data_IF_373899438409
#
_entry.id   IF_373899438409
#
_cell.length_a   1.000
_cell.length_b   1.000
_cell.length_c   1.000
_cell.angle_alpha   90.00
_cell.angle_beta   90.00
_cell.angle_gamma   90.00
#
_symmetry.space_group_name_H-M   'P 1'
#
loop_
_entity.id
_entity.type
_entity.pdbx_description
1 polymer ?
#
# COMPACT_ATOMS: atom_id res chain seq x y z
N UNK A 1 7.58 1.35 23.70
CA UNK A 1 8.95 1.80 22.22
C UNK A 1 8.08 1.20 21.38
N UNK A 2 7.07 2.07 20.64
CA UNK A 2 6.34 0.93 19.56
C UNK A 2 7.09 0.95 18.20
N UNK A 3 7.74 -0.11 18.19
CA UNK A 3 8.55 -0.83 16.90
C UNK A 3 7.65 -1.38 15.94
N UNK A 4 7.58 -1.20 14.72
CA UNK A 4 6.98 -2.03 13.80
C UNK A 4 7.73 -2.08 12.85
N UNK A 5 7.57 -3.81 12.20
CA UNK A 5 8.18 -4.28 11.46
C UNK A 5 7.21 -3.91 9.76
N UNK A 6 8.33 -3.17 8.72
CA UNK A 6 7.50 -2.51 7.50
C UNK A 6 7.89 -2.86 6.79
N UNK A 7 6.99 -4.30 5.68
CA UNK A 7 7.37 -4.37 4.68
C UNK A 7 6.39 -4.01 3.08
N UNK A 8 7.32 -3.80 2.36
CA UNK A 8 7.06 -3.43 0.82
C UNK A 8 6.07 -4.16 0.35
N UNK A 9 6.59 -4.15 -1.06
CA UNK A 9 5.62 -4.51 -2.29
C UNK A 9 6.16 -5.90 -2.18
N UNK A 10 4.99 -7.00 -2.28
CA UNK A 10 5.34 -8.52 -1.92
C UNK A 10 5.21 -9.77 -3.28
N UNK A 11 4.28 -9.00 -4.30
CA UNK A 11 4.40 -9.25 -5.83
C UNK A 11 4.78 -10.95 -5.34
N UNK A 12 4.13 -11.86 -5.29
CA UNK A 12 4.15 -13.53 -4.65
C UNK A 12 4.93 -13.64 -4.69
N UNK A 13 5.93 -13.10 -3.75
CA UNK A 13 7.31 -13.18 -2.43
C UNK A 13 6.93 -13.02 -0.74
N UNK A 14 5.85 -14.26 -1.05
CA UNK A 14 5.05 -14.00 0.35
C UNK A 14 6.11 -14.82 1.39
N UNK A 15 6.94 -16.13 0.90
CA UNK A 15 8.22 -16.72 1.49
C UNK A 15 9.30 -15.60 2.31
N UNK A 16 9.45 -14.51 1.36
CA UNK A 16 10.84 -13.69 1.83
C UNK A 16 10.21 -12.78 2.40
N UNK A 17 8.97 -12.14 2.85
CA UNK A 17 8.13 -11.76 4.01
C UNK A 17 8.54 -12.61 5.42
N UNK A 18 8.00 -13.76 5.19
CA UNK A 18 7.85 -14.96 6.57
C UNK A 18 9.20 -14.98 6.83
N UNK A 19 10.13 -15.09 5.70
CA UNK A 19 11.77 -15.09 6.72
C UNK A 19 11.99 -13.71 7.54
N UNK A 20 11.59 -12.64 7.52
CA UNK A 20 11.70 -11.33 7.64
C UNK A 20 10.61 -11.60 9.39
N UNK A 21 9.89 -12.03 9.22
CA UNK A 21 8.61 -11.73 10.22
C UNK A 21 9.29 -12.80 11.26
N UNK A 22 9.73 -13.89 11.31
CA UNK A 22 10.07 -15.15 11.62
C UNK A 22 11.32 -14.73 12.90
N UNK A 23 11.69 -13.38 12.35
CA UNK A 23 12.80 -13.19 13.65
C UNK A 23 11.95 -11.71 13.89
N UNK A 24 11.02 -11.12 13.79
CA UNK A 24 10.19 -10.57 14.63
C UNK A 24 9.00 -10.92 15.13
N UNK A 25 9.36 -10.05 16.65
CA UNK A 25 7.82 -10.55 17.92
C UNK A 25 6.90 -9.55 17.43
N UNK A 26 6.82 -8.31 17.52
CA UNK A 26 6.43 -7.11 17.27
C UNK A 26 5.31 -7.04 16.23
N UNK A 27 4.43 -5.59 16.18
CA UNK A 27 3.67 -5.42 15.03
C UNK A 27 4.21 -5.28 13.73
N UNK A 28 3.58 -5.71 12.42
CA UNK A 28 3.95 -6.04 11.04
C UNK A 28 2.53 -5.54 10.36
N UNK A 29 3.50 -3.93 9.74
CA UNK A 29 2.57 -3.35 8.58
C UNK A 29 2.92 -3.76 7.31
N UNK A 30 2.18 -3.94 6.46
CA UNK A 30 2.66 -4.56 4.79
C UNK A 30 1.96 -3.54 4.40
N UNK A 31 2.53 -2.73 3.40
CA UNK A 31 2.02 -1.54 2.62
C UNK A 31 1.28 -2.34 0.76
N UNK A 32 1.15 -3.46 0.45
CA UNK A 32 0.50 -3.91 -0.32
C UNK A 32 0.70 -4.75 -1.56
N UNK A 33 0.56 -4.65 -2.36
CA UNK A 33 0.89 -5.39 -3.55
C UNK A 33 1.24 -7.05 -3.36
N UNK A 34 0.23 -7.58 -3.03
CA UNK A 34 0.50 -8.97 -2.63
C UNK A 34 0.69 -9.73 -3.92
N UNK A 35 -0.18 -9.48 -5.09
CA UNK A 35 -0.72 -10.26 -6.11
C UNK A 35 0.62 -9.55 -7.02
N UNK A 36 0.60 -10.13 -8.42
CA UNK A 36 1.02 -9.92 -9.64
C UNK A 36 2.71 -9.51 -9.54
N UNK A 37 3.39 -10.67 -10.41
CA UNK A 37 4.81 -10.49 -10.66
C UNK A 37 4.96 -10.94 -12.46
N UNK A 38 5.93 -10.37 -12.83
CA UNK A 38 5.84 -10.48 -14.71
C UNK A 38 5.68 -12.10 -14.28
N UNK A 39 6.59 -12.70 -14.34
CA UNK A 39 6.44 -14.24 -14.90
C UNK A 39 5.51 -15.22 -13.73
N UNK A 40 4.79 -14.86 -13.25
CA UNK A 40 4.06 -15.65 -11.89
C UNK A 40 3.07 -16.29 -12.76
N UNK A 41 2.61 -17.57 -12.31
CA UNK A 41 1.36 -18.51 -12.50
C UNK A 41 0.10 -18.25 -11.78
N UNK A 42 -1.04 -19.13 -12.35
CA UNK A 42 -2.27 -19.22 -11.38
C UNK A 42 -1.86 -19.71 -9.78
N UNK A 43 -0.77 -20.44 -10.38
CA UNK A 43 -0.33 -21.49 -8.94
C UNK A 43 0.24 -20.48 -8.02
N UNK A 44 0.93 -19.43 -8.47
CA UNK A 44 1.62 -18.62 -7.69
C UNK A 44 0.67 -17.49 -7.05
N UNK A 45 -0.32 -16.66 -7.49
CA UNK A 45 -1.61 -16.62 -7.31
C UNK A 45 -2.22 -17.24 -5.98
N UNK A 46 -2.59 -18.17 -6.54
CA UNK A 46 -3.01 -18.95 -5.47
C UNK A 46 -2.50 -19.15 -4.01
N UNK A 47 -1.31 -19.57 -3.99
CA UNK A 47 -0.57 -19.57 -2.98
C UNK A 47 -0.30 -18.48 -2.06
N UNK A 48 -0.27 -17.48 -2.58
CA UNK A 48 -0.20 -15.99 -2.00
C UNK A 48 -1.51 -15.76 -1.76
N UNK A 49 -2.39 -16.28 -2.41
CA UNK A 49 -4.19 -15.50 -1.65
C UNK A 49 -4.30 -16.84 -0.49
N UNK A 50 -3.71 -17.81 -0.52
CA UNK A 50 -4.05 -18.38 0.89
C UNK A 50 -3.11 -18.03 2.08
N UNK A 51 -2.22 -17.33 1.46
CA UNK A 51 -1.07 -16.80 2.75
C UNK A 51 -1.70 -15.73 3.58
N UNK A 52 -2.27 -15.26 2.17
CA UNK A 52 -2.88 -13.56 2.39
C UNK A 52 -3.92 -13.89 3.51
N UNK A 53 -4.75 -14.88 3.64
CA UNK A 53 -6.08 -15.14 4.08
C UNK A 53 -5.78 -15.25 5.53
N UNK A 54 -4.81 -16.37 5.37
CA UNK A 54 -3.88 -16.61 7.04
C UNK A 54 -3.29 -15.35 7.89
N UNK A 55 -2.80 -14.71 6.78
CA UNK A 55 -2.06 -13.68 7.44
C UNK A 55 -2.57 -12.87 8.38
N UNK A 56 -4.08 -11.99 7.36
CA UNK A 56 -5.05 -11.28 8.25
C UNK A 56 -6.07 -11.90 9.32
N UNK A 57 -5.78 -13.22 9.61
CA UNK A 57 -5.99 -13.34 10.78
C UNK A 57 -5.52 -13.61 11.71
N UNK A 58 -3.62 -12.85 12.35
CA UNK A 58 -3.07 -12.66 12.56
C UNK A 58 -3.26 -10.88 13.23
N UNK A 59 -3.19 -11.13 14.53
CA UNK A 59 -3.63 -9.70 15.34
C UNK A 59 -2.92 -8.49 15.09
N UNK A 60 -1.19 -9.07 15.24
CA UNK A 60 -0.17 -8.39 14.99
C UNK A 60 0.16 -8.02 13.36
N UNK A 61 -1.00 -8.03 12.70
CA UNK A 61 -0.48 -8.22 11.32
C UNK A 61 -1.33 -7.03 10.69
N UNK A 62 -1.22 -5.85 10.59
CA UNK A 62 -2.18 -4.48 9.21
C UNK A 62 -1.69 -4.44 8.28
N UNK A 63 -2.81 -5.18 6.94
CA UNK A 63 -2.36 -5.39 5.82
C UNK A 63 -3.21 -3.88 4.98
N UNK A 64 -2.32 -3.15 4.26
CA UNK A 64 -2.57 -1.97 3.08
C UNK A 64 -3.05 -2.88 2.08
N UNK A 65 -3.97 -1.93 0.89
CA UNK A 65 -4.52 -2.24 0.07
C UNK A 65 -3.42 -1.98 -1.19
N UNK A 66 -2.97 -2.63 -2.27
CA UNK A 66 -2.08 -2.16 -3.51
C UNK A 66 -2.86 -1.93 -4.55
N UNK A 67 -2.07 -1.32 -5.52
CA UNK A 67 -2.85 -1.70 -7.22
C UNK A 67 -2.86 -2.67 -7.81
N UNK A 68 -2.21 -3.72 -7.37
CA UNK A 68 -1.97 -4.99 -8.18
C UNK A 68 -3.23 -5.78 -7.27
N UNK A 69 -3.59 -5.48 -5.85
CA UNK A 69 -4.52 -5.93 -5.01
C UNK A 69 -5.92 -5.54 -5.58
N UNK A 70 -6.23 -4.39 -5.55
CA UNK A 70 -7.43 -3.59 -5.96
C UNK A 70 -8.26 -3.97 -6.90
N UNK A 71 -7.72 -4.58 -7.82
CA UNK A 71 -8.31 -5.17 -9.07
C UNK A 71 -9.18 -6.70 -9.41
N UNK A 72 -8.14 -7.50 -7.99
CA UNK A 72 -9.06 -8.97 -7.65
C UNK A 72 -9.94 -8.65 -6.78
N UNK A 73 -9.99 -7.75 -6.08
CA UNK A 73 -11.34 -7.36 -4.89
C UNK A 73 -12.46 -6.77 -5.17
N UNK A 74 -12.51 -5.88 -6.51
CA UNK A 74 -13.69 -5.23 -6.79
C UNK A 74 -13.36 -5.67 -8.48
N UNK A 75 -14.76 -5.34 -9.19
CA UNK A 75 -15.10 -5.37 -10.51
C UNK A 75 -14.57 -4.04 -11.48
N UNK A 76 -13.70 -3.27 -11.60
CA UNK A 76 -12.95 -2.54 -12.10
C UNK A 76 -13.36 -2.38 -13.75
N UNK A 77 -12.83 -1.77 -14.24
CA UNK A 77 -13.26 -1.13 -15.98
C UNK A 77 -11.54 -2.02 -16.09
N UNK A 78 -11.74 -2.49 -17.66
CA UNK A 78 -10.43 -2.93 -17.88
C UNK A 78 -9.32 -2.43 -18.21
N UNK A 79 -9.50 -0.90 -18.29
CA UNK A 79 -8.07 0.39 -17.93
C UNK A 79 -7.62 0.42 -16.68
N UNK A 80 -7.87 -0.60 -15.93
CA UNK A 80 -7.75 -0.35 -14.26
C UNK A 80 -6.73 -1.66 -13.86
N UNK A 81 -6.81 -2.66 -15.06
CA UNK A 81 -5.97 -3.84 -14.77
C UNK A 81 -4.05 -3.52 -14.53
N UNK A 82 -3.96 -4.15 -13.71
CA UNK A 82 -2.46 -3.75 -13.65
C UNK A 82 -1.37 -4.87 -14.72
N UNK A 83 -0.38 -4.63 -14.86
CA UNK A 83 0.56 -5.55 -15.37
C UNK A 83 0.23 -6.92 -14.55
N UNK A 84 0.63 -8.25 -15.34
CA UNK A 84 0.78 -9.39 -14.45
C UNK A 84 -1.05 -9.86 -14.58
N UNK A 85 -1.91 -8.77 -14.53
CA UNK A 85 -3.47 -9.58 -14.01
C UNK A 85 -3.66 -10.10 -15.51
N UNK A 86 -4.37 -11.91 -14.67
CA UNK A 86 -4.68 -12.48 -16.07
C UNK A 86 -6.51 -13.05 -15.40
N UNK A 87 -7.45 -13.16 -16.35
CA UNK A 87 -8.58 -13.94 -15.73
C UNK A 87 -8.24 -15.09 -15.26
N UNK A 88 -7.54 -16.16 -15.25
CA UNK A 88 -7.63 -17.20 -14.97
C UNK A 88 -6.71 -16.78 -12.79
N UNK A 89 -6.00 -16.03 -13.19
CA UNK A 89 -5.18 -15.58 -11.83
C UNK A 89 -6.50 -15.19 -11.09
N UNK A 90 -7.27 -14.08 -11.61
CA UNK A 90 -8.83 -13.61 -10.77
C UNK A 90 -9.78 -14.48 -10.07
N UNK A 91 -10.19 -15.26 -11.09
CA UNK A 91 -10.93 -16.72 -10.84
C UNK A 91 -10.49 -17.16 -9.62
N UNK A 92 -8.88 -17.46 -9.43
CA UNK A 92 -8.45 -18.58 -8.53
C UNK A 92 -8.32 -17.34 -6.82
N UNK A 93 -8.07 -16.30 -7.16
CA UNK A 93 -8.05 -15.45 -6.40
C UNK A 93 -9.19 -15.62 -5.28
N UNK A 94 -10.22 -15.22 -6.04
CA UNK A 94 -11.77 -14.82 -6.33
C UNK A 94 -12.32 -16.44 -4.71
N UNK A 95 -11.83 -17.40 -5.43
CA UNK A 95 -12.30 -18.52 -4.78
C UNK A 95 -11.51 -18.88 -3.49
N UNK A 96 -10.56 -17.83 -3.20
CA UNK A 96 -9.74 -18.58 -2.06
C UNK A 96 -9.79 -16.79 -1.03
N UNK A 97 -9.92 -15.66 -1.02
CA UNK A 97 -10.38 -14.80 -1.01
C UNK A 97 -11.50 -14.35 -0.51
N UNK A 98 -12.62 -14.74 0.17
CA UNK A 98 -13.55 -13.20 0.75
C UNK A 98 -13.48 -12.45 0.52
N UNK A 99 -15.49 -11.84 0.77
CA UNK A 99 -15.36 -10.12 0.57
C UNK A 99 -15.13 -9.47 2.16
N UNK A 100 -15.42 -10.74 2.79
CA UNK A 100 -14.53 -10.40 4.65
C UNK A 100 -12.99 -10.23 4.78
N UNK A 101 -12.53 -11.66 3.99
CA UNK A 101 -11.00 -10.90 3.82
C UNK A 101 -10.81 -9.82 3.58
N UNK A 102 -11.48 -9.52 2.19
CA UNK A 102 -10.68 -8.24 1.51
C UNK A 102 -11.71 -6.92 2.66
N UNK A 103 -12.00 -6.94 3.28
CA UNK A 103 -12.72 -6.25 4.14
C UNK A 103 -11.76 -5.64 5.66
N UNK A 104 -11.07 -6.55 5.40
CA UNK A 104 -9.32 -6.40 6.65
C UNK A 104 -8.44 -6.09 6.54
N UNK A 105 -8.34 -5.55 4.82
CA UNK A 105 -7.04 -4.53 4.39
C UNK A 105 -7.68 -3.48 4.13
N UNK A 106 -6.17 -2.67 4.60
CA UNK A 106 -7.08 -0.84 5.54
C UNK A 106 -6.37 -0.11 4.03
N UNK A 107 -7.13 0.83 3.39
CA UNK A 107 -6.19 1.80 2.87
C UNK A 107 -5.47 2.49 3.28
N UNK A 108 -5.04 2.44 4.39
CA UNK A 108 -4.40 3.47 4.90
C UNK A 108 -4.30 3.48 6.99
N UNK A 109 -2.98 3.49 7.45
CA UNK A 109 -3.15 3.55 8.77
C UNK A 109 -1.88 4.54 9.48
N UNK A 110 -1.95 4.65 10.40
CA UNK A 110 -1.59 5.65 11.49
C UNK A 110 -1.04 5.03 12.56
N UNK A 111 -0.13 5.59 13.05
CA UNK A 111 0.88 4.97 14.78
C UNK A 111 1.78 6.30 14.84
N UNK A 112 0.74 6.88 15.73
CA UNK A 112 1.85 8.33 16.28
C UNK A 112 1.70 9.37 15.16
N UNK A 113 3.02 10.34 14.78
CA UNK A 113 2.84 10.51 13.68
C UNK A 113 3.46 9.86 12.28
N UNK A 114 3.13 8.61 11.95
CA UNK A 114 3.76 8.06 11.01
C UNK A 114 2.39 7.57 10.67
N UNK A 115 2.87 7.72 9.02
CA UNK A 115 1.54 7.63 7.83
C UNK A 115 1.77 5.90 7.12
N UNK A 116 0.84 5.22 6.83
CA UNK A 116 1.23 4.17 5.97
C UNK A 116 0.21 4.15 5.34
N UNK A 117 0.68 3.82 3.67
CA UNK A 117 0.04 3.76 2.86
C UNK A 117 1.07 3.14 1.57
N UNK A 118 -0.10 2.73 0.82
CA UNK A 118 0.62 1.95 -0.28
C UNK A 118 1.92 2.92 -1.18
N UNK A 119 0.67 4.28 -1.63
CA UNK A 119 1.94 4.78 -2.41
C UNK A 119 2.32 6.39 -2.05
N UNK A 120 1.52 6.68 -0.87
CA UNK A 120 2.01 8.02 -0.34
C UNK A 120 0.87 8.72 -0.24
N UNK A 121 0.16 9.96 0.99
CA UNK A 121 -0.64 10.73 0.92
C UNK A 121 -0.24 11.53 -0.15
N UNK A 122 -1.02 12.19 -1.01
CA UNK A 122 -0.94 13.84 -1.67
C UNK A 122 -2.12 14.81 -1.27
N UNK A 123 -1.87 16.21 -1.40
CA UNK A 123 -2.14 17.21 -0.98
C UNK A 123 -3.33 17.41 -1.95
N UNK A 124 -3.07 17.19 -3.02
CA UNK A 124 -3.89 16.81 -4.22
C UNK A 124 -5.58 16.60 -4.37
N UNK A 125 -5.39 15.03 -3.44
CA UNK A 125 -6.50 13.94 -3.14
C UNK A 125 -7.14 14.51 -1.65
N UNK A 126 -5.99 14.53 -0.81
CA UNK A 126 -6.21 14.40 0.32
C UNK A 126 -6.59 15.57 1.40
N UNK A 127 -6.65 17.12 0.59
CA UNK A 127 -6.63 18.04 1.52
C UNK A 127 -8.03 18.60 1.56
N UNK A 128 -8.78 19.17 3.21
CA UNK A 128 -9.87 19.59 2.92
C UNK A 128 -9.36 21.36 3.34
N UNK A 129 -9.98 22.23 2.63
CA UNK A 129 -10.20 23.66 2.67
C UNK A 129 -9.88 24.49 4.04
N UNK A 130 -10.74 23.38 4.64
CA UNK A 130 -10.44 24.30 6.39
C UNK A 130 -9.60 23.70 6.98
N UNK A 131 -9.41 22.50 7.15
CA UNK A 131 -9.23 21.38 7.95
C UNK A 131 -7.42 20.82 7.39
N UNK A 132 -7.27 21.45 6.36
CA UNK A 132 -5.85 20.77 5.70
C UNK A 132 -5.53 19.54 5.37
N UNK A 133 -4.70 18.95 5.91
CA UNK A 133 -4.65 17.66 5.81
C UNK A 133 -4.52 16.98 7.34
N UNK A 134 -5.43 15.82 7.63
CA UNK A 134 -5.49 15.30 8.86
C UNK A 134 -5.56 14.02 8.90
N UNK A 135 -5.98 13.44 9.90
CA UNK A 135 -5.72 11.51 9.48
C UNK A 135 -7.49 11.40 9.55
N UNK A 136 -7.99 12.22 10.36
CA UNK A 136 -9.97 11.95 9.82
C UNK A 136 -10.07 12.62 8.52
N UNK A 137 -9.83 13.89 7.77
CA UNK A 137 -9.50 14.52 6.51
C UNK A 137 -9.22 12.89 5.26
N UNK A 138 -8.34 12.04 5.88
CA UNK A 138 -7.53 11.07 4.82
C UNK A 138 -8.73 10.24 4.75
N UNK A 139 -9.06 9.61 6.41
CA UNK A 139 -10.13 8.60 6.17
C UNK A 139 -11.64 8.80 5.97
N UNK A 140 -12.05 10.28 6.01
CA UNK A 140 -13.21 10.11 5.20
C UNK A 140 -13.03 10.37 3.54
N UNK A 141 -11.72 10.91 2.50
CA UNK A 141 -11.42 10.48 1.68
C UNK A 141 -11.61 8.82 1.21
N UNK A 142 -10.98 8.05 2.06
CA UNK A 142 -11.03 6.85 1.90
C UNK A 142 -12.23 6.07 2.01
N UNK A 143 -12.53 6.52 2.89
CA UNK A 143 -14.60 6.17 2.86
C UNK A 143 -14.76 6.38 2.06
N UNK A 144 -15.13 7.63 1.07
CA UNK A 144 -15.94 8.26 0.12
C UNK A 144 -15.58 7.26 -1.13
N UNK A 145 -14.28 6.75 -1.22
CA UNK A 145 -13.26 6.31 -2.54
C UNK A 145 -13.67 4.94 -2.67
N UNK A 146 -14.28 4.46 -0.88
CA UNK A 146 -14.35 2.89 -1.10
C UNK A 146 -16.14 2.76 -1.51
N UNK A 147 -16.99 3.82 -1.20
CA UNK A 147 -18.64 4.35 -1.50
C UNK A 147 -18.92 4.38 -2.70
N UNK A 148 -17.43 5.30 -3.41
CA UNK A 148 -17.78 5.84 -4.70
C UNK A 148 -17.46 4.01 -5.33
N UNK A 149 -16.44 3.55 -5.01
CA UNK A 149 -16.28 1.66 -5.98
C UNK A 149 -17.66 1.08 -5.54
N UNK A 150 -18.28 0.91 -4.49
CA UNK A 150 -19.18 -0.19 -4.14
C UNK A 150 -20.04 0.52 -4.98
N UNK A 151 -20.69 1.90 -5.52
CA UNK A 151 -21.89 2.17 -6.51
C UNK A 151 -21.26 2.47 -7.59
N UNK A 152 -20.17 1.49 -8.30
CA UNK A 152 -19.93 1.96 -9.41
C UNK A 152 -19.41 3.38 -9.97
N UNK A 153 -19.15 4.12 -9.23
CA UNK A 153 -18.75 5.62 -9.87
C UNK A 153 -17.62 5.77 -9.92
N UNK A 154 -16.83 5.31 -10.79
CA UNK A 154 -15.34 5.44 -11.42
C UNK A 154 -15.08 7.19 -12.06
N UNK A 155 -15.62 7.82 -12.11
CA UNK A 155 -15.33 9.03 -12.35
C UNK A 155 -15.43 10.50 -11.00
N UNK A 156 -15.48 9.74 -10.01
CA UNK A 156 -16.09 10.32 -8.79
C UNK A 156 -14.61 11.20 -8.25
N UNK A 157 -14.76 11.82 -7.70
CA UNK A 157 -13.28 12.50 -6.78
C UNK A 157 -12.55 11.38 -5.79
N UNK A 158 -13.70 10.77 -5.44
CA UNK A 158 -13.17 9.61 -4.23
C UNK A 158 -12.46 8.50 -5.20
N UNK A 159 -12.98 8.28 -6.22
CA UNK A 159 -12.12 6.79 -7.20
C UNK A 159 -10.69 7.72 -7.83
N UNK A 160 -10.73 8.62 -7.72
CA UNK A 160 -9.52 9.55 -8.35
C UNK A 160 -8.58 9.90 -7.67
N UNK A 161 -9.14 9.66 -6.12
CA UNK A 161 -7.54 9.86 -4.84
C UNK A 161 -7.20 8.47 -4.69
N UNK A 162 -7.81 7.70 -5.07
CA UNK A 162 -7.16 6.06 -5.22
C UNK A 162 -6.76 5.94 -6.46
N UNK A 163 -6.93 5.92 -7.39
CA UNK A 163 -6.35 5.70 -8.84
C UNK A 163 -6.18 6.71 -9.69
N UNK A 164 -6.07 7.62 -9.34
CA UNK A 164 -4.97 8.84 -10.51
C UNK A 164 -3.84 8.46 -10.51
N UNK A 165 -3.36 7.83 -11.83
CA UNK A 165 -2.00 7.52 -11.39
C UNK A 165 -0.90 8.92 -12.24
N UNK A 166 -0.27 9.53 -11.88
CA UNK A 166 0.55 10.22 -11.82
C UNK A 166 1.84 10.17 -13.25
N UNK A 167 2.18 11.39 -13.60
CA UNK A 167 3.04 11.09 -14.96
C UNK A 167 4.25 10.54 -15.03
N UNK A 168 4.69 10.10 -13.30
CA UNK A 168 5.70 9.12 -13.69
C UNK A 168 5.19 7.97 -13.94
N UNK A 169 4.11 7.50 -13.78
CA UNK A 169 3.07 5.97 -13.68
C UNK A 169 2.32 6.06 -14.54
N UNK A 170 2.70 6.80 -15.88
CA UNK A 170 2.09 6.77 -17.29
C UNK A 170 0.59 7.51 -17.55
N UNK A 171 0.28 8.62 -15.87
CA UNK A 171 -0.75 8.82 -16.02
C UNK A 171 -0.67 10.41 -16.51
N UNK A 172 -1.42 11.31 -16.52
CA UNK A 172 -2.34 12.59 -16.61
C UNK A 172 -2.10 13.86 -15.49
N UNK A 173 -2.09 13.38 -14.29
CA UNK A 173 -2.23 14.00 -13.26
C UNK A 173 -0.88 14.31 -12.25
N UNK A 174 -0.77 15.43 -12.01
CA UNK A 174 0.44 15.83 -11.36
C UNK A 174 1.01 15.46 -10.05
N UNK A 175 -0.08 14.72 -9.21
CA UNK A 175 0.27 13.84 -8.26
C UNK A 175 -1.08 13.05 -8.32
N UNK A 176 -0.62 11.84 -7.71
CA UNK A 176 -1.13 10.46 -7.93
C UNK A 176 -2.02 10.14 -6.70
N UNK A 177 -2.92 9.37 -6.79
CA UNK A 177 -3.72 9.07 -5.61
C UNK A 177 -3.07 7.74 -4.87
N UNK A 178 -3.52 7.48 -4.29
CA UNK A 178 -3.25 6.87 -2.69
C UNK A 178 -2.38 5.24 -3.55
N UNK A 179 -3.04 4.64 -4.29
CA UNK A 179 -2.44 3.73 -5.19
C UNK A 179 -1.60 3.97 -6.29
N UNK A 180 -1.39 5.13 -6.60
CA UNK A 180 -0.37 4.83 -7.69
C UNK A 180 0.55 6.78 -7.74
N UNK A 181 0.49 7.24 -6.76
CA UNK A 181 1.56 8.21 -7.03
C UNK A 181 3.04 7.61 -6.93
N UNK A 182 3.45 8.31 -7.64
CA UNK A 182 5.35 8.01 -7.30
C UNK A 182 6.20 8.64 -6.45
N UNK A 183 6.75 7.93 -5.47
CA UNK A 183 7.43 8.49 -5.00
C UNK A 183 8.30 10.20 -4.84
N UNK A 184 8.92 9.82 -5.90
CA UNK A 184 9.75 11.39 -6.72
C UNK A 184 8.79 12.46 -6.23
N UNK A 185 7.18 12.23 -6.38
CA UNK A 185 6.50 13.41 -6.13
C UNK A 185 5.63 13.41 -4.77
N UNK A 186 5.62 12.82 -4.26
CA UNK A 186 5.07 12.54 -2.69
C UNK A 186 5.22 14.30 -2.01
N UNK A 187 4.76 14.31 -1.62
CA UNK A 187 4.06 15.34 -0.59
C UNK A 187 5.05 15.34 0.50
N UNK A 188 5.38 16.42 1.39
CA UNK A 188 5.87 16.23 2.58
C UNK A 188 5.04 16.94 3.58
N UNK A 189 4.57 16.18 4.77
CA UNK A 189 3.79 17.41 5.60
C UNK A 189 4.89 17.05 6.71
N UNK A 190 4.35 18.49 7.14
CA UNK A 190 5.78 19.25 8.70
C UNK A 190 5.25 17.92 10.03
N UNK A 191 5.71 17.32 10.70
CA UNK A 191 5.77 16.45 11.86
C UNK A 191 5.51 15.19 11.54
N UNK A 192 5.04 14.65 10.01
CA UNK A 192 4.78 13.52 9.80
C UNK A 192 5.84 13.08 8.78
N UNK A 193 5.84 11.56 9.13
CA UNK A 193 7.03 10.47 8.43
C UNK A 193 5.87 9.82 7.76
N UNK A 194 5.59 9.85 6.67
CA UNK A 194 5.18 8.79 5.60
C UNK A 194 6.22 7.54 5.48
N UNK A 195 5.31 6.18 5.00
CA UNK A 195 6.38 5.30 4.90
C UNK A 195 5.35 4.27 3.55
N UNK A 196 5.94 4.26 2.90
CA UNK A 196 5.28 3.91 1.53
C UNK A 196 5.85 2.83 0.84
N UNK A 197 5.35 2.29 -0.18
CA UNK A 197 6.23 1.05 -1.26
C UNK A 197 5.97 1.86 -2.94
N UNK A 198 5.24 0.95 -3.79
CA UNK A 198 5.09 1.30 -4.99
C UNK A 198 5.61 1.47 -5.82
N UNK A 199 7.02 2.00 -5.45
CA UNK A 199 8.28 2.54 -6.78
C UNK A 199 8.91 2.00 -6.37
N UNK A 200 9.40 0.92 -7.11
CA UNK A 200 10.63 0.15 -6.92
C UNK A 200 11.69 1.16 -6.76
N UNK A 201 12.93 0.59 -5.94
CA UNK A 201 14.11 1.23 -5.68
C UNK A 201 15.38 0.16 -5.31
N UNK A 202 16.59 0.24 -5.53
CA UNK A 202 17.24 -0.76 -5.15
C UNK A 202 17.76 -0.83 -3.95
N UNK A 203 17.78 0.04 -3.36
CA UNK A 203 17.73 0.28 -1.91
C UNK A 203 16.21 1.40 -0.75
N UNK A 204 16.02 1.33 0.29
CA UNK A 204 15.51 2.20 1.08
C UNK A 204 15.79 3.40 0.63
N UNK A 205 14.79 4.34 0.29
CA UNK A 205 15.42 5.68 -0.09
C UNK A 205 14.25 6.18 1.15
N UNK A 206 14.77 7.35 1.87
CA UNK A 206 14.44 8.15 2.79
C UNK A 206 15.05 10.09 2.48
N UNK A 207 13.63 10.69 2.38
CA UNK A 207 13.86 12.21 2.14
C UNK A 207 13.49 13.08 3.24
N UNK A 208 14.20 14.18 3.58
CA UNK A 208 13.43 14.91 4.72
C UNK A 208 13.04 16.55 4.09
N UNK A 209 11.99 16.65 4.32
CA UNK A 209 11.76 17.98 3.83
C UNK A 209 10.49 18.92 4.27
N UNK A 210 10.76 20.28 4.59
CA UNK A 210 10.01 20.99 5.23
C UNK A 210 9.42 20.48 6.50
N UNK A 211 10.29 19.63 7.25
CA UNK A 211 9.80 19.41 8.59
C UNK A 211 8.96 17.70 8.25
N UNK A 212 9.08 17.63 7.55
CA UNK A 212 8.54 16.12 7.16
C UNK A 212 9.37 15.01 6.82
N UNK A 213 9.19 13.53 6.78
CA UNK A 213 9.86 12.54 6.44
C UNK A 213 9.38 11.72 5.83
N UNK A 214 9.61 11.49 4.30
CA UNK A 214 9.12 10.16 3.26
C UNK A 214 10.19 9.38 3.28
N UNK A 215 9.52 8.11 3.59
CA UNK A 215 10.40 6.64 3.08
C UNK A 215 9.52 5.76 2.28
N UNK A 216 10.48 5.36 1.13
CA UNK A 216 9.70 4.90 0.49
C UNK A 216 10.75 3.18 0.78
N UNK A 217 9.98 1.74 0.81
CA UNK A 217 10.81 0.29 1.13
C UNK A 217 10.30 -0.21 0.26
N UNK A 218 9.81 0.10 -0.85
CA UNK A 218 9.49 -1.09 -2.15
C UNK A 218 11.11 -1.03 -2.93
N UNK A 219 11.78 -2.02 -2.21
CA UNK A 219 13.16 -3.11 -2.66
C UNK A 219 12.90 -4.33 -3.20
N UNK A 220 11.73 -4.91 -3.77
CA UNK A 220 11.66 -6.12 -3.98
C UNK A 220 11.65 -7.53 -2.99
N UNK A 221 11.29 -6.71 -1.48
CA UNK A 221 11.99 -7.56 -0.33
C UNK A 221 13.58 -7.53 -0.20
N UNK A 222 14.02 -6.96 -1.12
CA UNK A 222 15.50 -6.89 -0.47
C UNK A 222 15.59 -6.04 1.16
N UNK A 223 14.82 -5.48 1.37
CA UNK A 223 15.14 -4.55 2.44
C UNK A 223 13.94 -4.62 3.03
N UNK A 224 13.83 -4.55 4.56
CA UNK A 224 12.46 -3.78 5.18
C UNK A 224 12.96 -3.18 5.92
N UNK A 225 12.02 -2.40 6.83
CA UNK A 225 12.65 -1.63 8.26
C UNK A 225 12.10 -2.18 9.21
N UNK A 226 12.83 -1.44 10.58
CA UNK A 226 12.24 -1.36 11.57
C UNK A 226 11.69 -0.16 11.91
N UNK A 227 10.38 0.31 11.99
CA UNK A 227 10.42 1.41 12.34
C UNK A 227 9.90 1.94 13.69
N UNK A 228 10.39 2.99 14.64
CA UNK A 228 10.19 3.52 15.68
C UNK A 228 8.88 4.46 15.37
N UNK A 229 7.96 4.45 15.48
CA UNK A 229 7.15 5.15 15.67
C UNK A 229 6.73 6.65 16.48
N UNK A 230 7.37 6.67 17.61
CA UNK A 230 7.65 8.30 18.41
C UNK A 230 8.26 8.99 18.17
N UNK A 231 9.80 8.56 17.41
CA UNK A 231 10.89 9.52 17.12
C UNK A 231 11.21 9.48 15.16
N UNK A 232 10.51 8.14 14.75
CA UNK A 232 10.72 8.15 13.43
C UNK A 232 12.11 7.63 12.71
N UNK A 233 12.52 7.15 14.11
CA UNK A 233 13.85 6.06 13.83
C UNK A 233 13.54 4.97 13.13
N UNK A 234 14.53 4.63 12.08
CA UNK A 234 14.31 3.29 11.64
C UNK A 234 15.74 2.51 11.56
N UNK A 235 15.32 1.54 10.87
CA UNK A 235 16.63 0.21 10.79
C UNK A 235 16.62 -0.54 9.69
N UNK A 236 17.23 -0.15 8.92
CA UNK A 236 17.34 -1.32 7.41
C UNK A 236 17.81 -2.90 8.00
N UNK A 237 17.14 -3.87 7.33
CA UNK A 237 17.19 -5.37 7.81
C UNK A 237 17.08 -5.80 6.31
N UNK A 238 18.22 -6.57 6.15
CA UNK A 238 18.66 -7.01 4.07
C UNK A 238 18.56 -8.88 4.48
N UNK A 239 17.94 -9.11 3.90
CA UNK A 239 18.23 -10.26 3.81
C UNK A 239 19.40 -10.58 2.61
N UNK A 240 20.15 -11.30 3.37
CA UNK A 240 21.62 -12.01 3.05
C UNK A 240 21.69 -13.23 2.05
#
# INVERSE_FOLDING_TARGET
>A
MSKILVIGDIHNKHNVAEEYISKWSGPVVFLGDYLDDFYDTPKDAAATAEWLKESLAKPNRTHLMGNHDFHYMMPVESNMYCSGYTPEKHKIVKQILTNEDWSKIKYFHSENNCWFSHAGITRMWFSHPVHGITKDVIEGVVAQGVDDIKNRIYNGSGIKAFYAADRYRGGRFEKGGLLWNDWRNSDFFEGITQVMGHTPRDIIKCAKRKGGININVDTHLQQVIVLNTEDSMYEVISNF
#
